data_IF_188415086635
#
_entry.id   IF_188415086635
#
_cell.length_a   1.000
_cell.length_b   1.000
_cell.length_c   1.000
_cell.angle_alpha   90.00
_cell.angle_beta   90.00
_cell.angle_gamma   90.00
#
_symmetry.space_group_name_H-M   'P 1'
#
loop_
_entity.id
_entity.type
_entity.pdbx_description
1 polymer ?
#
# COMPACT_ATOMS: atom_id res chain seq x y z
N UNK A 1 -19.51 7.33 -14.98
CA UNK A 1 -20.04 8.85 -13.88
C UNK A 1 -18.87 8.96 -13.08
N UNK A 2 -17.82 9.35 -13.87
CA UNK A 2 -16.66 10.02 -13.25
C UNK A 2 -17.26 11.52 -12.20
N UNK A 3 -16.80 11.64 -11.55
CA UNK A 3 -16.86 13.09 -10.72
C UNK A 3 -15.73 13.89 -10.93
N UNK A 4 -15.77 14.88 -12.06
CA UNK A 4 -14.09 15.35 -12.48
C UNK A 4 -14.09 16.72 -11.02
N UNK A 5 -13.03 17.00 -10.66
CA UNK A 5 -12.20 17.84 -10.03
C UNK A 5 -11.44 18.79 -10.25
N UNK A 6 -11.92 18.75 -11.75
CA UNK A 6 -10.65 19.62 -12.45
C UNK A 6 -10.86 21.59 -12.46
N UNK A 7 -10.11 21.72 -11.36
CA UNK A 7 -9.89 23.54 -11.73
C UNK A 7 -10.03 24.22 -10.04
N UNK A 8 -10.00 23.02 -8.83
CA UNK A 8 -10.17 23.04 -7.68
C UNK A 8 -9.36 22.58 -6.85
N UNK A 9 -9.34 21.58 -6.60
CA UNK A 9 -8.27 20.70 -6.14
C UNK A 9 -7.38 19.93 -6.56
N UNK A 10 -7.75 19.73 -7.94
CA UNK A 10 -6.81 19.03 -9.04
C UNK A 10 -5.22 19.59 -9.32
N UNK A 11 -4.41 18.70 -8.80
CA UNK A 11 -3.20 19.59 -9.19
C UNK A 11 -2.42 20.76 -8.10
N UNK A 12 -3.38 20.92 -7.07
CA UNK A 12 -2.85 22.17 -6.31
C UNK A 12 -1.52 21.56 -5.74
N UNK A 13 -1.07 20.59 -4.86
CA UNK A 13 0.20 20.29 -4.24
C UNK A 13 1.17 19.91 -5.59
N UNK A 14 0.90 19.96 -6.82
CA UNK A 14 1.83 19.53 -7.50
C UNK A 14 2.39 20.96 -8.35
N UNK A 15 1.59 21.76 -8.42
CA UNK A 15 2.21 22.55 -8.63
C UNK A 15 2.61 23.89 -7.58
N UNK A 16 2.97 23.38 -6.86
CA UNK A 16 3.69 24.14 -5.44
C UNK A 16 5.03 23.77 -5.48
N UNK A 17 5.51 23.08 -5.94
CA UNK A 17 7.03 22.60 -6.36
C UNK A 17 7.40 22.02 -7.17
N UNK A 18 7.47 21.98 -8.56
CA UNK A 18 7.92 21.03 -9.29
C UNK A 18 9.55 21.38 -9.74
N UNK A 19 10.06 20.29 -9.43
CA UNK A 19 11.98 20.44 -10.17
C UNK A 19 12.22 19.44 -11.56
N UNK A 20 11.91 20.33 -12.20
CA UNK A 20 11.93 19.64 -13.42
C UNK A 20 13.42 19.33 -14.09
N UNK A 21 13.81 17.79 -14.09
CA UNK A 21 14.76 17.33 -14.67
C UNK A 21 14.51 16.82 -15.95
N UNK A 22 14.99 17.58 -17.08
CA UNK A 22 14.98 17.49 -18.35
C UNK A 22 13.94 16.05 -18.95
N UNK A 23 13.34 14.85 -18.24
CA UNK A 23 12.51 13.71 -18.70
C UNK A 23 11.48 13.86 -17.62
N UNK A 24 11.72 14.00 -16.16
CA UNK A 24 11.02 13.69 -15.49
C UNK A 24 10.53 14.65 -14.57
N UNK A 25 8.87 14.90 -14.88
CA UNK A 25 8.35 15.55 -13.82
C UNK A 25 8.31 15.36 -11.94
N UNK A 26 9.25 15.36 -11.64
CA UNK A 26 9.03 14.53 -9.87
C UNK A 26 8.24 15.99 -8.98
N UNK A 27 7.07 15.57 -8.67
CA UNK A 27 6.27 16.10 -7.64
C UNK A 27 6.95 15.74 -6.29
N UNK A 28 7.38 17.03 -6.06
CA UNK A 28 8.44 16.23 -4.65
C UNK A 28 7.20 16.67 -3.22
N UNK A 29 6.27 17.35 -3.40
CA UNK A 29 5.30 17.07 -2.45
C UNK A 29 4.57 15.59 -1.91
N UNK A 30 4.53 15.24 -3.27
CA UNK A 30 3.86 14.18 -2.49
C UNK A 30 4.66 13.06 -2.04
N UNK A 31 5.97 12.88 -2.77
CA UNK A 31 7.66 12.36 -2.33
C UNK A 31 7.67 12.68 -0.99
N UNK A 32 7.98 14.24 -0.55
CA UNK A 32 8.26 14.68 0.68
C UNK A 32 7.33 13.85 2.03
N UNK A 33 5.78 14.01 1.57
CA UNK A 33 4.86 13.57 2.04
C UNK A 33 4.70 12.09 2.94
N UNK A 34 5.40 11.41 1.63
CA UNK A 34 5.71 10.00 1.71
C UNK A 34 6.83 9.86 2.56
N UNK A 35 7.73 10.59 2.51
CA UNK A 35 9.19 10.14 3.49
C UNK A 35 8.52 11.00 4.37
N UNK A 36 7.78 11.62 4.90
CA UNK A 36 7.29 12.06 6.27
C UNK A 36 6.75 11.00 6.75
N UNK A 37 5.46 11.06 6.22
CA UNK A 37 4.54 9.30 6.48
C UNK A 37 5.91 8.32 7.27
N UNK A 38 6.72 7.83 6.25
CA UNK A 38 7.49 7.05 7.20
C UNK A 38 8.36 7.23 7.90
N UNK A 39 8.79 8.61 8.08
CA UNK A 39 9.67 8.97 9.24
C UNK A 39 8.53 9.02 10.91
N UNK A 40 6.90 9.68 10.51
CA UNK A 40 6.47 9.43 11.30
C UNK A 40 5.54 8.18 11.81
N UNK A 41 5.87 7.05 10.86
CA UNK A 41 5.18 5.77 11.40
C UNK A 41 6.42 4.75 12.11
N UNK A 42 7.56 5.13 11.51
CA UNK A 42 8.80 4.79 11.90
C UNK A 42 9.35 5.28 13.81
N UNK A 43 9.30 6.65 13.74
CA UNK A 43 8.53 7.15 15.37
C UNK A 43 7.77 6.64 15.93
N UNK A 44 6.57 6.60 15.43
CA UNK A 44 5.48 6.24 16.22
C UNK A 44 5.43 4.59 16.77
N UNK A 45 6.07 4.00 16.08
CA UNK A 45 6.62 2.41 16.24
C UNK A 45 8.08 2.34 17.51
N UNK A 46 8.34 3.29 17.58
CA UNK A 46 9.65 3.46 18.53
C UNK A 46 8.21 4.05 20.04
N UNK A 47 7.19 4.58 19.99
CA UNK A 47 6.63 5.17 21.10
C UNK A 47 6.04 4.07 21.54
N UNK A 48 5.97 3.69 23.07
CA UNK A 48 4.93 2.81 24.07
C UNK A 48 4.02 2.20 23.38
N UNK A 49 3.36 3.00 22.38
CA UNK A 49 2.17 2.66 22.14
C UNK A 49 2.39 1.95 20.50
N UNK A 50 3.16 2.10 19.84
CA UNK A 50 4.20 1.39 18.80
C UNK A 50 4.80 -0.03 19.02
N UNK A 51 5.23 -0.20 20.62
CA UNK A 51 5.91 -1.54 21.02
C UNK A 51 4.40 -2.26 21.31
N UNK A 52 3.31 -1.72 21.91
CA UNK A 52 2.57 -2.37 22.13
C UNK A 52 1.35 -3.34 21.19
N UNK A 53 1.51 -2.42 19.81
CA UNK A 53 0.57 -2.73 18.40
C UNK A 53 2.45 -3.88 18.29
N UNK A 54 3.33 -4.03 17.98
CA UNK A 54 4.25 -4.92 17.82
C UNK A 54 3.81 -6.10 18.65
N UNK A 55 3.71 -5.93 19.73
CA UNK A 55 3.94 -7.28 20.93
C UNK A 55 2.08 -8.18 20.56
N UNK A 56 0.91 -7.32 19.94
CA UNK A 56 0.11 -7.60 20.02
C UNK A 56 -0.26 -8.52 18.43
N UNK A 57 0.52 -7.70 17.57
CA UNK A 57 0.93 -8.02 16.01
C UNK A 57 1.88 -9.66 16.75
N UNK A 58 2.46 -9.63 17.37
CA UNK A 58 3.14 -11.47 17.10
C UNK A 58 2.81 -12.23 17.59
N UNK A 59 2.31 -12.07 19.06
CA UNK A 59 1.25 -12.84 19.73
C UNK A 59 0.73 -12.40 20.96
N UNK A 60 -1.14 -12.80 20.73
CA UNK A 60 -2.13 -11.88 21.47
C UNK A 60 -2.22 -12.51 22.85
N UNK A 61 -1.92 -13.51 23.20
CA UNK A 61 -1.94 -14.55 24.20
C UNK A 61 -0.53 -14.24 25.24
N UNK A 62 0.40 -14.20 24.02
CA UNK A 62 2.25 -13.08 25.11
C UNK A 62 1.34 -12.04 25.74
N UNK A 63 0.80 -11.25 24.64
CA UNK A 63 0.79 -9.86 24.99
C UNK A 63 -0.02 -9.56 26.22
N UNK A 64 -1.22 -10.40 26.23
CA UNK A 64 -2.28 -10.73 27.06
C UNK A 64 -1.74 -10.44 28.78
N UNK A 65 -0.95 -11.92 28.57
CA UNK A 65 0.09 -12.38 30.06
C UNK A 65 0.51 -11.55 30.44
N UNK A 66 1.21 -10.62 29.27
CA UNK A 66 2.16 -9.55 29.84
C UNK A 66 1.44 -7.95 30.47
N UNK A 67 0.07 -7.94 30.53
CA UNK A 67 -0.30 -6.98 30.67
C UNK A 67 -0.62 -6.01 29.92
N UNK A 68 -0.83 -6.30 28.96
CA UNK A 68 -1.48 -5.49 27.66
C UNK A 68 -2.93 -5.91 27.23
N UNK A 69 -4.01 -4.42 27.19
CA UNK A 69 -4.72 -4.81 26.64
C UNK A 69 -5.23 -4.68 25.81
N UNK A 70 -5.32 -6.32 24.77
CA UNK A 70 -4.66 -6.63 23.31
C UNK A 70 -6.62 -6.07 22.85
N UNK A 71 -7.20 -6.09 23.33
CA UNK A 71 -9.02 -5.48 22.41
C UNK A 71 -8.58 -4.31 22.35
N UNK A 72 -8.46 -3.35 23.54
CA UNK A 72 -8.21 -1.45 23.19
C UNK A 72 -6.70 -1.87 22.45
N UNK A 73 -5.80 -2.11 22.53
CA UNK A 73 -4.61 -1.97 21.82
C UNK A 73 -5.02 -1.81 19.84
N UNK A 74 -6.04 -3.50 20.01
CA UNK A 74 -6.12 -3.48 18.32
C UNK A 74 -7.08 -2.60 17.79
N UNK A 75 -8.16 -2.08 18.50
CA UNK A 75 -8.98 -1.12 18.68
C UNK A 75 -8.34 0.14 17.73
N UNK A 76 -7.73 0.77 18.76
CA UNK A 76 -6.54 2.09 18.33
C UNK A 76 -5.59 1.71 17.11
N UNK A 77 -4.89 1.05 16.81
CA UNK A 77 -4.12 0.21 15.76
C UNK A 77 -4.79 0.56 14.63
N UNK A 78 -6.59 -0.29 14.51
CA UNK A 78 -7.26 -0.13 13.67
C UNK A 78 -7.11 1.49 13.35
N UNK A 79 -7.53 2.10 14.21
CA UNK A 79 -8.19 3.85 13.78
C UNK A 79 -6.75 4.63 13.82
N UNK A 80 -5.54 3.94 13.90
CA UNK A 80 -4.19 4.87 13.51
C UNK A 80 -3.97 3.97 11.84
N UNK A 81 -4.51 3.31 11.51
CA UNK A 81 -4.56 2.77 10.20
C UNK A 81 -5.50 3.15 9.32
N UNK A 82 -6.61 3.54 9.23
CA UNK A 82 -7.29 3.91 8.51
C UNK A 82 -7.27 5.37 8.55
N UNK A 83 -6.85 5.81 9.33
CA UNK A 83 -6.57 7.50 9.34
C UNK A 83 -5.36 7.65 8.43
N UNK A 84 -4.28 7.15 8.38
CA UNK A 84 -3.45 6.95 7.84
C UNK A 84 -3.28 6.91 6.33
N UNK A 85 -4.22 5.80 6.34
CA UNK A 85 -4.99 5.20 4.75
C UNK A 85 -5.97 6.24 3.96
N UNK A 86 -6.60 6.98 4.94
CA UNK A 86 -7.85 7.81 4.64
C UNK A 86 -6.99 9.48 3.99
N UNK A 87 -5.84 9.58 5.06
CA UNK A 87 -4.92 10.96 4.35
C UNK A 87 -4.18 10.56 3.02
N UNK A 88 -3.41 9.15 3.11
CA UNK A 88 -3.32 8.79 1.76
C UNK A 88 -3.71 8.39 0.92
N UNK A 89 -5.31 8.34 0.75
CA UNK A 89 -5.98 8.01 -0.45
C UNK A 89 -6.61 9.66 -0.78
N UNK A 90 -6.41 10.93 0.44
CA UNK A 90 -7.10 12.17 -0.33
C UNK A 90 -6.11 13.06 -1.37
N UNK A 91 -4.54 12.53 -0.94
CA UNK A 91 -3.30 12.74 -1.69
C UNK A 91 -3.65 12.79 -3.02
N UNK A 92 -3.98 10.86 -2.99
CA UNK A 92 -4.13 9.83 -4.46
C UNK A 92 -5.15 11.12 -5.24
N UNK A 93 -6.19 11.25 -4.48
CA UNK A 93 -7.60 11.49 -5.54
C UNK A 93 -7.19 13.01 -5.69
N UNK A 94 -6.34 13.46 -4.99
CA UNK A 94 -5.89 15.10 -5.94
C UNK A 94 -4.99 15.36 -6.74
N UNK A 95 -4.32 14.17 -6.81
CA UNK A 95 -2.91 13.77 -7.73
C UNK A 95 -3.75 13.46 -9.31
N UNK A 96 -4.77 12.60 -9.13
CA UNK A 96 -5.61 11.76 -10.07
C UNK A 96 -6.84 12.78 -10.72
N UNK A 97 -7.53 13.52 -9.44
CA UNK A 97 -8.39 14.81 -10.29
C UNK A 97 -9.66 13.87 -10.58
N UNK A 98 -9.90 12.93 -10.64
CA UNK A 98 -11.16 11.98 -10.96
C UNK A 98 -11.68 11.12 -9.76
N UNK A 99 -13.18 10.99 -9.44
CA UNK A 99 -13.39 10.29 -8.21
C UNK A 99 -14.37 8.78 -9.26
N UNK A 100 -13.67 7.67 -9.55
CA UNK A 100 -14.28 6.70 -9.89
C UNK A 100 -14.86 6.06 -8.94
N UNK A 101 -16.27 5.76 -8.79
CA UNK A 101 -17.49 5.16 -7.27
C UNK A 101 -17.47 4.31 -7.45
N UNK A 102 -17.00 3.00 -8.53
CA UNK A 102 -17.73 1.91 -8.87
C UNK A 102 -17.26 0.84 -8.04
N UNK A 103 -15.51 0.88 -9.06
CA UNK A 103 -14.44 -0.27 -8.31
C UNK A 103 -13.23 -0.04 -7.87
N UNK A 104 -13.46 1.40 -7.55
CA UNK A 104 -11.62 2.16 -7.03
C UNK A 104 -11.61 1.39 -5.37
N UNK A 105 -12.41 1.19 -4.75
CA UNK A 105 -11.83 1.00 -3.25
C UNK A 105 -11.88 -0.43 -3.23
N UNK A 106 -11.96 -1.32 -3.78
CA UNK A 106 -11.74 -2.53 -3.48
C UNK A 106 -10.39 -3.25 -4.00
N UNK A 107 -10.10 -2.49 -5.46
CA UNK A 107 -8.63 -2.39 -6.24
C UNK A 107 -7.83 -2.34 -5.12
N UNK A 108 -8.08 -1.07 -4.65
CA UNK A 108 -6.34 -0.28 -3.87
C UNK A 108 -6.41 -1.20 -2.79
N UNK A 109 -7.36 -1.74 -2.20
CA UNK A 109 -6.93 -2.48 -1.42
C UNK A 109 -6.55 -3.74 -1.23
N UNK A 110 -6.53 -4.12 -2.33
CA UNK A 110 -5.99 -5.14 -3.08
C UNK A 110 -4.34 -5.06 -3.98
N UNK A 111 -4.61 -4.46 -4.39
CA UNK A 111 -3.29 -4.07 -4.88
C UNK A 111 -2.20 -3.48 -3.79
N UNK A 112 -2.90 -3.00 -2.49
CA UNK A 112 -2.22 -2.13 -1.22
C UNK A 112 -1.30 -3.70 -0.73
N UNK A 113 -2.09 -4.92 -0.89
CA UNK A 113 -1.76 -6.17 -0.35
C UNK A 113 -0.52 -7.02 -1.29
N UNK A 114 -1.02 -6.71 -2.57
CA UNK A 114 -0.54 -7.63 -3.53
C UNK A 114 1.24 -7.20 -3.70
N UNK A 115 1.17 -5.35 -3.33
CA UNK A 115 3.01 -5.19 -3.56
C UNK A 115 3.26 -5.11 -2.26
N UNK A 116 2.52 -5.37 -0.79
CA UNK A 116 3.15 -5.78 0.49
C UNK A 116 3.76 -7.10 0.19
N UNK A 117 2.99 -8.16 -0.28
CA UNK A 117 3.38 -9.20 -0.33
C UNK A 117 4.46 -9.69 -1.90
N UNK A 118 4.74 -9.16 -2.62
CA UNK A 118 5.54 -8.71 -3.63
C UNK A 118 7.13 -8.49 -2.96
N UNK A 119 7.07 -7.77 -1.92
CA UNK A 119 7.73 -6.71 -1.38
C UNK A 119 8.56 -7.70 -0.01
N UNK A 120 8.09 -8.75 0.04
CA UNK A 120 8.55 -10.35 0.99
C UNK A 120 7.85 -9.74 2.39
N UNK A 121 6.38 -8.75 3.09
CA UNK A 121 5.97 -8.72 3.70
C UNK A 121 5.24 -10.28 4.22
N UNK A 122 5.54 -10.73 5.41
CA UNK A 122 4.17 -11.74 5.89
C UNK A 122 3.49 -10.61 6.99
N UNK A 123 2.67 -11.70 7.67
CA UNK A 123 1.73 -11.48 8.36
C UNK A 123 2.04 -10.91 10.09
N UNK A 124 3.23 -11.70 10.04
CA UNK A 124 4.00 -11.59 11.62
C UNK A 124 5.06 -10.76 11.37
N UNK A 125 5.24 -10.18 10.04
CA UNK A 125 6.59 -9.27 9.94
C UNK A 125 6.11 -8.10 8.47
N UNK A 126 5.68 -7.32 8.79
CA UNK A 126 6.09 -6.33 7.69
C UNK A 126 7.00 -4.93 8.41
N UNK A 127 7.58 -4.92 7.51
CA UNK A 127 8.43 -3.91 7.43
C UNK A 127 8.33 -2.24 6.39
N UNK A 128 9.24 -1.33 6.84
CA UNK A 128 8.39 0.09 5.73
C UNK A 128 9.06 -0.34 4.57
N UNK A 129 10.25 -1.34 4.50
CA UNK A 129 11.41 -1.54 3.29
C UNK A 129 10.63 -2.65 2.59
N UNK A 130 9.49 -3.50 2.92
CA UNK A 130 8.71 -4.41 2.63
C UNK A 130 7.90 -3.34 1.80
N UNK A 131 7.73 -2.39 2.16
CA UNK A 131 6.55 -1.70 1.74
C UNK A 131 6.87 -1.05 0.51
N UNK A 132 7.92 -0.15 1.04
CA UNK A 132 8.93 0.71 -0.34
C UNK A 132 9.04 -0.41 -1.32
N UNK A 133 10.19 -1.40 -1.46
CA UNK A 133 10.51 -2.35 -2.53
C UNK A 133 8.71 -3.03 -3.44
N UNK A 134 7.80 -3.13 -2.49
CA UNK A 134 6.79 -3.90 -2.68
C UNK A 134 5.99 -3.05 -3.74
N UNK A 135 5.55 -1.78 -2.80
CA UNK A 135 5.12 -0.34 -3.89
C UNK A 135 6.39 -0.52 -5.27
N UNK A 136 7.29 0.00 -4.96
CA UNK A 136 8.13 -0.05 -6.41
C UNK A 136 8.37 -0.98 -7.52
N UNK A 137 8.20 -2.22 -6.89
CA UNK A 137 8.02 -3.53 -7.97
C UNK A 137 6.66 -3.71 -8.55
N UNK A 138 6.00 -3.17 -7.60
CA UNK A 138 4.51 -3.39 -8.15
C UNK A 138 3.94 -2.59 -9.34
N UNK A 139 4.79 -1.28 -8.58
CA UNK A 139 4.62 0.30 -9.77
C UNK A 139 5.05 -0.05 -11.04
N UNK A 140 6.09 -0.92 -10.89
CA UNK A 140 6.97 -0.96 -12.47
C UNK A 140 6.22 -2.16 -12.96
N UNK A 141 5.20 -2.76 -12.09
CA UNK A 141 4.65 -3.72 -13.25
C UNK A 141 3.19 -3.47 -13.24
N UNK A 142 2.88 -2.09 -13.44
CA UNK A 142 2.00 -1.49 -13.94
C UNK A 142 2.36 -0.03 -15.25
N UNK A 143 3.66 -0.45 -15.16
CA UNK A 143 3.97 0.16 -16.20
C UNK A 143 4.50 -0.65 -17.40
N UNK A 144 4.98 -1.63 -16.91
CA UNK A 144 5.66 -2.61 -17.85
C UNK A 144 4.97 -3.29 -18.61
N UNK A 145 3.55 -3.74 -18.18
CA UNK A 145 2.43 -4.85 -18.12
C UNK A 145 2.00 -4.10 -19.58
N UNK A 146 0.94 -3.04 -19.84
CA UNK A 146 0.69 -2.44 -20.70
C UNK A 146 1.41 -2.54 -22.16
N UNK A 147 2.45 -1.96 -21.61
CA UNK A 147 3.94 -1.71 -22.64
C UNK A 147 3.97 -2.95 -23.66
N UNK A 148 4.26 -3.67 -22.57
CA UNK A 148 4.94 -5.16 -23.30
C UNK A 148 3.45 -6.07 -23.65
N UNK A 149 2.58 -5.62 -23.59
CA UNK A 149 1.27 -6.43 -24.05
C UNK A 149 0.52 -5.29 -25.69
N UNK A 150 1.02 -3.95 -25.21
CA UNK A 150 1.20 -3.70 -26.54
C UNK A 150 2.16 -4.16 -27.64
N UNK A 151 3.43 -4.25 -27.12
CA UNK A 151 4.03 -4.90 -27.87
C UNK A 151 4.45 -6.03 -28.65
N UNK A 152 3.85 -7.05 -27.77
CA UNK A 152 3.65 -8.46 -28.00
C UNK A 152 2.09 -8.37 -28.73
N UNK A 153 1.60 -8.07 -28.52
CA UNK A 153 -0.28 -8.35 -28.89
C UNK A 153 -0.85 -7.48 -29.98
N UNK A 154 0.16 -6.28 -29.97
CA UNK A 154 -0.91 -5.18 -31.00
C UNK A 154 -2.27 -4.54 -30.00
N UNK A 155 -2.29 -4.77 -28.86
CA UNK A 155 -3.35 -4.19 -27.96
C UNK A 155 -2.86 -4.18 -26.67
N UNK A 156 -2.72 -3.10 -26.26
CA UNK A 156 -2.96 -2.68 -24.65
C UNK A 156 -4.00 -2.89 -23.51
N UNK A 157 -5.04 -3.75 -23.61
CA UNK A 157 -5.97 -3.89 -22.98
C UNK A 157 -5.36 -5.49 -22.78
N UNK A 158 -4.72 -6.28 -23.15
CA UNK A 158 -4.24 -7.77 -23.02
C UNK A 158 -3.21 -7.15 -22.09
N UNK A 159 -1.97 -6.82 -22.09
CA UNK A 159 -1.56 -5.86 -21.06
C UNK A 159 -1.85 -6.14 -19.33
N UNK A 160 -3.00 -5.49 -19.87
CA UNK A 160 -4.03 -5.00 -18.55
C UNK A 160 -4.99 -6.12 -18.03
N UNK A 161 -4.99 -7.04 -18.53
CA UNK A 161 -5.75 -8.26 -18.22
C UNK A 161 -4.60 -9.36 -17.17
N UNK A 162 -3.33 -8.89 -18.48
CA UNK A 162 -2.11 -9.87 -17.76
C UNK A 162 -1.32 -9.49 -16.12
N UNK A 163 -1.90 -7.95 -16.31
CA UNK A 163 -1.58 -7.29 -14.69
C UNK A 163 -2.44 -7.67 -13.82
N UNK A 164 -3.74 -7.63 -14.01
CA UNK A 164 -4.72 -8.18 -13.01
C UNK A 164 -4.60 -9.68 -12.57
N UNK A 165 -4.25 -10.32 -13.42
CA UNK A 165 -4.03 -11.92 -13.20
C UNK A 165 -3.15 -11.89 -12.11
N UNK A 166 -1.91 -11.17 -12.82
CA UNK A 166 -0.69 -11.01 -12.05
C UNK A 166 -0.78 -10.95 -10.47
N UNK A 167 -1.49 -9.96 -10.40
CA UNK A 167 -1.71 -9.37 -8.99
C UNK A 167 -2.68 -10.33 -8.23
N UNK A 168 -3.68 -11.35 -8.73
CA UNK A 168 -4.21 -12.23 -8.25
C UNK A 168 -3.25 -13.30 -7.81
N UNK A 169 -2.61 -13.79 -8.99
CA UNK A 169 -1.85 -14.61 -8.39
C UNK A 169 -1.21 -14.79 -7.59
N UNK A 170 -0.97 -13.50 -7.59
CA UNK A 170 0.38 -13.17 -5.99
C UNK A 170 -0.32 -13.52 -4.94
N UNK A 171 -1.36 -12.38 -5.01
CA UNK A 171 -2.04 -12.78 -3.53
C UNK A 171 -2.43 -14.11 -2.97
N UNK A 172 -2.74 -14.74 -4.22
CA UNK A 172 -3.35 -16.53 -4.07
C UNK A 172 -2.02 -17.25 -3.46
N UNK A 173 -0.63 -17.24 -4.28
CA UNK A 173 0.42 -17.56 -4.23
C UNK A 173 1.22 -17.55 -2.54
N UNK A 174 0.66 -16.22 -2.29
CA UNK A 174 0.99 -15.90 -0.47
C UNK A 174 0.44 -16.17 0.37
N UNK A 175 -1.15 -16.19 0.35
CA UNK A 175 -1.80 -17.12 1.17
C UNK A 175 -1.66 -18.56 1.41
N UNK A 176 -1.49 -19.30 0.09
CA UNK A 176 -1.52 -20.80 0.39
C UNK A 176 0.11 -20.84 0.99
N UNK A 177 0.76 -20.20 0.61
CA UNK A 177 2.31 -20.27 1.50
C UNK A 177 2.49 -19.79 2.76
N UNK A 178 1.55 -19.01 3.18
CA UNK A 178 1.09 -19.05 4.70
C UNK A 178 0.41 -19.91 5.04
N UNK A 179 -0.39 -20.31 4.36
CA UNK A 179 -1.41 -21.08 5.00
C UNK A 179 -0.47 -22.85 5.23
N UNK A 180 0.51 -23.22 4.21
CA UNK A 180 1.12 -24.40 4.31
C UNK A 180 2.68 -23.87 5.71
N UNK A 181 2.86 -22.88 5.43
CA UNK A 181 3.56 -22.38 7.09
C UNK A 181 3.21 -22.83 8.20
N UNK A 182 1.72 -22.54 8.02
CA UNK A 182 0.91 -22.46 9.64
C UNK A 182 0.15 -24.31 9.86
N UNK A 183 0.15 -24.65 8.93
CA UNK A 183 -0.04 -26.48 9.00
C UNK A 183 1.38 -26.91 9.49
N UNK A 184 2.82 -26.78 8.82
CA UNK A 184 3.62 -27.19 9.34
C UNK A 184 3.85 -26.75 10.66
N UNK A 185 4.07 -25.99 11.02
CA UNK A 185 4.15 -25.53 12.28
C UNK A 185 3.44 -25.86 13.59
N UNK A 186 2.08 -26.70 13.19
CA UNK A 186 1.30 -27.53 13.86
C UNK A 186 1.52 -29.15 14.48
N UNK A 187 2.68 -29.32 13.35
CA UNK A 187 3.10 -30.90 13.52
C UNK A 187 4.49 -30.73 14.08
#
# INVERSE_FOLDING_TARGET
>A
NTVDLYGTVAGALNNIFVVNIKYVSIFIVPLLFVVGLCLFITFLLKTKLGQDFKAVGQDMHIARTAGIDVDKTRIIAVIYSTVLAAIGQVIYLQDIGTINTYNSHEQIGLFSIAALLVGGASVQKASIWNAIIGVILFHTLFVVAPSAGNRLFGQPQIGEFFREFMAYAVIAFALAMHGWKARKARH
#
